data_IF_996492285493
#
_entry.id   IF_996492285493
#
_cell.length_a   1.000
_cell.length_b   1.000
_cell.length_c   1.000
_cell.angle_alpha   90.00
_cell.angle_beta   90.00
_cell.angle_gamma   90.00
#
_symmetry.space_group_name_H-M   'P 1'
#
loop_
_entity.id
_entity.type
_entity.pdbx_description
1 polymer ?
#
# COMPACT_ATOMS: atom_id res chain seq x y z
N UNK A 1 -2.97 10.46 -11.24
CA UNK A 1 -2.11 11.26 -10.13
C UNK A 1 -1.35 10.56 -9.97
N UNK A 2 0.23 10.96 -9.79
CA UNK A 2 1.15 10.47 -9.19
C UNK A 2 1.53 10.94 -8.01
N UNK A 3 2.02 9.97 -6.96
CA UNK A 3 2.11 10.42 -5.47
C UNK A 3 3.68 11.29 -5.52
N UNK A 4 3.52 12.51 -4.66
CA UNK A 4 4.83 12.96 -5.26
C UNK A 4 5.39 13.10 -3.96
N UNK A 5 6.55 12.11 -4.22
CA UNK A 5 7.50 11.76 -3.15
C UNK A 5 9.07 13.00 -3.54
N UNK A 6 9.03 13.97 -4.33
CA UNK A 6 10.32 14.89 -4.72
C UNK A 6 10.35 15.64 -3.44
N UNK A 7 9.37 16.43 -2.82
CA UNK A 7 9.59 17.14 -1.91
C UNK A 7 9.96 16.73 -0.01
N UNK A 8 9.84 15.52 0.29
CA UNK A 8 10.62 14.55 1.33
C UNK A 8 11.93 14.42 0.53
N UNK A 9 12.30 14.15 -0.93
CA UNK A 9 13.53 13.63 -0.97
C UNK A 9 14.75 14.32 -0.77
N UNK A 10 14.29 15.59 -1.15
CA UNK A 10 15.14 17.47 -1.60
C UNK A 10 15.86 17.48 0.20
N UNK A 11 14.71 17.17 0.75
CA UNK A 11 14.92 18.23 2.49
C UNK A 11 16.04 16.92 2.77
N UNK A 12 15.17 15.76 2.91
CA UNK A 12 16.60 14.53 3.09
C UNK A 12 17.97 15.17 2.22
N UNK A 13 17.86 15.10 1.30
CA UNK A 13 19.77 15.23 1.00
C UNK A 13 20.01 16.79 1.32
N UNK A 14 19.09 17.61 1.64
CA UNK A 14 19.41 19.12 2.02
C UNK A 14 20.10 18.67 3.91
N UNK A 15 19.21 17.80 4.54
CA UNK A 15 19.43 17.57 6.30
C UNK A 15 20.93 16.36 6.11
N UNK A 16 21.18 15.54 5.34
CA UNK A 16 22.29 14.85 5.26
C UNK A 16 22.51 13.82 4.25
N UNK A 17 22.43 14.66 2.92
CA UNK A 17 22.87 14.06 1.85
C UNK A 17 22.22 12.61 1.81
N UNK A 18 22.53 11.95 0.59
CA UNK A 18 22.23 10.51 0.64
C UNK A 18 21.44 9.87 1.59
N UNK A 19 22.83 9.93 2.75
CA UNK A 19 22.05 9.10 4.26
C UNK A 19 20.89 9.69 4.48
N UNK A 20 20.21 11.03 4.59
CA UNK A 20 18.48 11.86 4.29
C UNK A 20 17.87 11.36 3.79
N UNK A 21 18.08 10.78 2.33
CA UNK A 21 17.47 10.80 1.06
C UNK A 21 17.02 9.26 1.81
N UNK A 22 17.88 8.70 1.85
CA UNK A 22 18.23 7.23 2.21
C UNK A 22 16.75 6.89 3.67
N UNK A 23 17.07 7.58 4.56
CA UNK A 23 16.39 7.70 5.69
C UNK A 23 14.82 7.98 5.42
N UNK A 24 14.69 8.94 4.87
CA UNK A 24 13.19 9.31 4.34
C UNK A 24 12.59 8.38 3.65
N UNK A 25 13.39 7.84 2.65
CA UNK A 25 12.85 6.69 1.85
C UNK A 25 12.78 5.21 2.28
N UNK A 26 13.12 5.10 3.70
CA UNK A 26 12.82 4.02 4.18
C UNK A 26 11.55 4.52 5.34
N UNK A 27 11.67 5.44 5.90
CA UNK A 27 10.80 5.80 6.96
C UNK A 27 9.13 6.04 5.94
N UNK A 28 9.17 6.30 4.70
CA UNK A 28 8.16 6.19 3.73
C UNK A 28 7.55 4.67 3.58
N UNK A 29 8.50 3.98 3.01
CA UNK A 29 8.15 2.12 3.39
C UNK A 29 7.66 2.37 4.24
N UNK A 30 8.18 2.34 5.34
CA UNK A 30 7.58 1.84 6.41
C UNK A 30 6.00 2.36 6.67
N UNK A 31 5.77 3.34 6.72
CA UNK A 31 4.46 4.38 6.47
C UNK A 31 3.59 3.33 5.92
N UNK A 32 3.93 3.34 4.52
CA UNK A 32 3.09 2.84 3.46
C UNK A 32 2.93 1.34 4.08
N UNK A 33 3.70 0.50 4.47
CA UNK A 33 3.72 -1.17 4.82
C UNK A 33 2.60 -1.16 5.94
N UNK A 34 2.69 0.04 7.15
CA UNK A 34 1.96 -0.15 8.53
C UNK A 34 0.66 0.45 7.20
N UNK A 35 0.20 1.36 7.17
CA UNK A 35 -1.26 1.80 6.43
C UNK A 35 -1.46 0.38 5.25
N UNK A 36 -1.04 0.10 4.62
CA UNK A 36 -1.29 -1.59 4.36
C UNK A 36 -1.57 -2.31 4.67
N UNK A 37 -1.30 -2.56 6.06
CA UNK A 37 -1.43 -3.43 6.97
C UNK A 37 -2.81 -3.57 7.64
N UNK A 38 -2.51 -2.34 8.32
CA UNK A 38 -3.70 -1.79 8.69
C UNK A 38 -5.56 -1.65 7.99
N UNK A 39 -4.92 -1.13 6.56
CA UNK A 39 -6.27 -1.27 5.83
C UNK A 39 -5.99 -3.21 5.59
N UNK A 40 -6.16 -3.90 6.35
CA UNK A 40 -6.21 -5.14 6.25
C UNK A 40 -5.08 -5.61 4.66
N UNK A 41 -4.42 -5.04 4.03
CA UNK A 41 -3.40 -5.76 3.48
C UNK A 41 -2.24 -6.60 3.65
N UNK A 42 -2.15 -7.48 3.32
CA UNK A 42 -0.55 -8.25 3.79
C UNK A 42 0.25 -8.70 2.51
N UNK A 43 0.96 -8.52 2.29
CA UNK A 43 2.44 -8.98 1.59
C UNK A 43 2.65 -10.27 1.55
N UNK A 44 1.80 -10.88 0.89
CA UNK A 44 2.18 -12.55 0.18
C UNK A 44 3.29 -12.77 -0.84
N UNK A 45 3.54 -13.63 -0.58
CA UNK A 45 5.03 -13.61 -1.24
C UNK A 45 5.00 -13.00 -3.05
N UNK A 46 5.55 -12.31 -2.93
CA UNK A 46 5.55 -10.99 -4.27
C UNK A 46 4.43 -10.38 -4.51
N UNK A 47 3.41 -10.56 -4.19
CA UNK A 47 2.11 -9.45 -4.79
C UNK A 47 1.64 -8.96 -3.25
N UNK A 48 1.51 -7.77 -3.38
CA UNK A 48 0.48 -7.00 -2.85
C UNK A 48 -0.76 -7.70 -3.09
N UNK A 49 -1.87 -7.88 -2.29
CA UNK A 49 -2.88 -7.65 -2.37
C UNK A 49 -3.97 -6.12 -1.88
N UNK A 50 -4.39 -6.38 -2.71
CA UNK A 50 -5.23 -4.69 -2.78
C UNK A 50 -6.90 -5.10 -2.40
N UNK A 51 -7.15 -3.95 -0.75
CA UNK A 51 -7.84 -4.36 0.18
C UNK A 51 -9.37 -3.44 -0.67
N UNK A 52 -9.41 -2.75 -1.67
CA UNK A 52 -10.63 -2.52 -2.59
C UNK A 52 -10.61 -4.03 -3.46
N UNK A 53 -11.37 -4.46 -2.64
CA UNK A 53 -12.41 -5.49 -3.57
C UNK A 53 -13.43 -4.80 -4.65
N UNK A 54 -13.13 -4.50 -5.57
CA UNK A 54 -14.27 -4.50 -6.72
C UNK A 54 -15.26 -4.36 -5.77
N UNK A 55 -15.78 -3.71 -5.55
CA UNK A 55 -17.35 -3.43 -5.20
C UNK A 55 -18.21 -4.40 -6.93
N UNK A 56 -18.60 -5.74 -6.20
CA UNK A 56 -18.94 -6.31 -7.41
C UNK A 56 -20.26 -5.58 -8.15
N UNK A 57 -19.52 -5.54 -9.53
CA UNK A 57 -20.60 -5.19 -10.56
C UNK A 57 -21.83 -6.24 -10.31
N UNK A 58 -23.22 -5.68 -10.15
CA UNK A 58 -23.96 -6.65 -9.31
C UNK A 58 -24.26 -7.67 -10.84
N UNK A 59 -23.81 -8.03 -12.32
CA UNK A 59 -23.51 -9.07 -13.06
C UNK A 59 -22.66 -10.20 -12.40
N UNK A 60 -22.12 -9.63 -11.47
CA UNK A 60 -21.15 -11.06 -11.24
C UNK A 60 -21.31 -11.38 -9.56
N UNK A 61 -22.43 -11.60 -8.99
CA UNK A 61 -22.51 -12.07 -7.58
C UNK A 61 -22.13 -13.81 -7.78
N UNK A 62 -21.14 -14.03 -7.13
CA UNK A 62 -21.04 -15.81 -7.05
C UNK A 62 -22.20 -16.13 -6.32
N UNK A 63 -22.94 -17.48 -7.14
CA UNK A 63 -24.19 -17.32 -6.35
C UNK A 63 -23.95 -18.21 -4.74
N UNK A 64 -24.32 -18.08 -3.75
CA UNK A 64 -24.21 -18.22 -2.33
C UNK A 64 -24.80 -19.49 -2.16
N UNK A 65 -24.42 -20.17 -2.81
CA UNK A 65 -24.97 -21.92 -2.10
C UNK A 65 -25.08 -22.14 -1.02
N UNK A 66 -26.08 -21.53 -0.36
CA UNK A 66 -26.54 -21.74 0.87
C UNK A 66 -26.31 -23.48 1.27
N UNK A 67 -24.87 -24.05 1.77
CA UNK A 67 -25.24 -25.23 2.32
C UNK A 67 -25.79 -24.85 3.90
N UNK A 68 -27.17 -24.56 3.69
CA UNK A 68 -28.20 -25.56 5.01
C UNK A 68 -27.58 -26.88 4.75
N UNK A 69 -26.91 -27.51 5.71
CA UNK A 69 -27.16 -28.58 6.24
C UNK A 69 -25.88 -28.96 7.72
#
# INVERSE_FOLDING_TARGET
>A
MLMQVGRPVVYGLAAKEEYGVRRVLEMLKDEFELTMTLSGLFKHEGYYQTPYTVLPESSNLPSMRRKIL
#
